data_IF_755735790121
#
_entry.id   IF_755735790121
#
_cell.length_a   1.000
_cell.length_b   1.000
_cell.length_c   1.000
_cell.angle_alpha   90.00
_cell.angle_beta   90.00
_cell.angle_gamma   90.00
#
_symmetry.space_group_name_H-M   'P 1'
#
loop_
_entity.id
_entity.type
_entity.pdbx_description
1 polymer ?
#
# COMPACT_ATOMS: atom_id res chain seq x y z
N UNK A 1 19.97 6.48 -23.87
CA UNK A 1 19.08 5.69 -22.74
C UNK A 1 20.31 4.83 -22.48
N UNK A 2 20.41 4.73 -21.20
CA UNK A 2 21.02 3.12 -20.35
C UNK A 2 20.21 2.38 -20.95
N UNK A 3 20.64 1.01 -21.19
CA UNK A 3 19.84 -0.11 -21.51
C UNK A 3 19.70 -0.30 -20.22
N UNK A 4 18.67 -0.83 -19.51
CA UNK A 4 18.15 -1.57 -18.13
C UNK A 4 17.98 -3.06 -18.41
N UNK A 5 17.86 -3.47 -19.46
CA UNK A 5 17.48 -5.01 -19.55
C UNK A 5 18.08 -5.77 -18.49
N UNK A 6 19.43 -5.31 -18.91
CA UNK A 6 20.52 -6.36 -17.93
C UNK A 6 20.17 -6.42 -16.29
N UNK A 7 19.52 -5.43 -15.75
CA UNK A 7 19.05 -5.37 -14.06
C UNK A 7 17.89 -6.38 -14.15
N UNK A 8 18.48 -6.87 -12.94
CA UNK A 8 17.92 -7.77 -11.68
C UNK A 8 16.33 -7.50 -12.10
N UNK A 9 15.18 -8.33 -12.39
CA UNK A 9 13.71 -8.38 -11.63
C UNK A 9 14.15 -9.78 -10.19
N UNK A 10 13.14 -9.63 -9.62
CA UNK A 10 13.45 -10.46 -8.37
C UNK A 10 11.86 -10.66 -7.84
N UNK A 11 11.40 -10.46 -7.82
CA UNK A 11 9.84 -10.52 -7.30
C UNK A 11 9.75 -12.05 -7.74
N UNK A 12 8.89 -12.75 -6.95
CA UNK A 12 8.22 -14.19 -7.05
C UNK A 12 7.08 -14.51 -6.72
N UNK A 13 6.26 -14.15 -6.92
CA UNK A 13 5.05 -14.34 -6.63
C UNK A 13 4.30 -15.30 -5.73
N UNK A 14 3.89 -14.60 -4.98
CA UNK A 14 2.84 -15.59 -3.18
C UNK A 14 2.08 -16.86 -4.07
N UNK A 15 2.63 -17.58 -2.96
CA UNK A 15 1.31 -18.73 -3.54
C UNK A 15 -0.11 -18.67 -3.10
N UNK A 16 -1.08 -18.59 -4.21
CA UNK A 16 -2.31 -18.84 -3.39
C UNK A 16 -2.65 -19.03 -1.67
N UNK A 17 -2.99 -17.99 -1.17
CA UNK A 17 -3.71 -18.73 0.38
C UNK A 17 -4.82 -17.71 0.96
N UNK A 18 -5.85 -18.71 1.06
CA UNK A 18 -7.55 -18.01 1.51
C UNK A 18 -7.25 -17.26 2.55
N UNK A 19 -6.33 -17.74 3.25
CA UNK A 19 -6.17 -17.36 4.62
C UNK A 19 -5.38 -15.66 4.89
N UNK A 20 -5.07 -15.00 3.73
CA UNK A 20 -5.09 -13.66 3.52
C UNK A 20 -5.81 -12.65 3.32
N UNK A 21 -5.58 -11.54 4.86
CA UNK A 21 -6.83 -11.11 5.12
C UNK A 21 -6.48 -9.98 3.93
N UNK A 22 -7.77 -9.35 3.77
CA UNK A 22 -8.37 -8.60 2.67
C UNK A 22 -8.20 -7.41 3.56
N UNK A 23 -7.76 -6.20 2.49
CA UNK A 23 -7.83 -4.53 2.80
C UNK A 23 -8.78 -3.92 3.23
N UNK A 24 -10.24 -4.40 2.60
CA UNK A 24 -11.50 -4.04 2.68
C UNK A 24 -12.02 -3.91 4.50
N UNK A 25 -10.90 -5.38 5.68
CA UNK A 25 -11.01 -5.56 6.55
C UNK A 25 -10.69 -4.05 7.44
N UNK A 26 -9.67 -3.62 6.85
CA UNK A 26 -9.16 -2.98 7.73
C UNK A 26 -9.06 -1.15 7.77
N UNK A 27 -9.54 -0.90 6.19
CA UNK A 27 -10.12 0.46 5.78
C UNK A 27 -11.33 0.63 5.11
N UNK A 28 -12.02 1.38 5.85
CA UNK A 28 -12.86 1.81 5.11
C UNK A 28 -12.94 2.33 3.16
N UNK A 29 -13.77 1.59 2.61
CA UNK A 29 -13.75 1.57 1.21
C UNK A 29 -14.04 3.01 0.65
N UNK A 30 -13.72 3.97 0.18
CA UNK A 30 -14.67 5.26 0.06
C UNK A 30 -15.05 5.03 -1.39
N UNK A 31 -15.85 6.03 -1.35
CA UNK A 31 -16.47 5.89 -2.48
C UNK A 31 -16.79 7.26 -3.77
N UNK A 32 -15.36 8.14 -2.90
CA UNK A 32 -15.07 9.59 -3.64
C UNK A 32 -13.79 9.92 -2.84
N UNK A 33 -12.88 10.06 -4.45
CA UNK A 33 -11.36 10.23 -4.15
C UNK A 33 -11.24 11.43 -4.82
N UNK A 34 -10.08 12.17 -4.35
CA UNK A 34 -9.68 13.62 -5.36
C UNK A 34 -9.22 12.91 -6.36
N UNK A 35 -9.16 13.77 -7.45
CA UNK A 35 -9.03 13.65 -9.22
C UNK A 35 -7.25 12.62 -8.65
N UNK A 36 -6.65 13.39 -7.99
CA UNK A 36 -5.47 13.12 -8.03
C UNK A 36 -4.73 13.05 -6.78
N UNK A 37 -4.01 12.07 -6.27
CA UNK A 37 -2.91 12.19 -5.02
C UNK A 37 -1.98 11.38 -4.78
N UNK A 38 -1.30 12.25 -3.69
CA UNK A 38 0.23 11.95 -3.57
C UNK A 38 0.79 11.25 -1.65
N UNK A 39 0.88 10.52 -1.84
CA UNK A 39 1.30 10.38 -0.19
C UNK A 39 2.68 10.93 0.35
N UNK A 40 2.50 11.56 1.74
CA UNK A 40 3.55 12.43 2.09
C UNK A 40 4.05 12.09 2.86
N UNK A 41 5.83 12.25 3.50
CA UNK A 41 6.66 12.61 2.63
C UNK A 41 6.78 11.33 0.78
N UNK A 42 7.27 11.88 0.18
CA UNK A 42 7.51 10.93 -0.76
C UNK A 42 9.39 10.71 -0.66
N UNK A 43 10.14 9.44 -0.87
CA UNK A 43 11.51 9.03 -1.20
C UNK A 43 12.14 9.80 -1.98
N UNK A 44 13.10 10.94 -1.38
CA UNK A 44 13.96 12.14 -2.09
C UNK A 44 15.12 11.48 -3.23
N UNK A 45 15.61 10.53 -2.61
CA UNK A 45 16.22 9.80 -3.26
C UNK A 45 16.25 8.44 -4.00
N UNK A 46 15.52 7.98 -5.43
CA UNK A 46 15.21 6.66 -5.41
C UNK A 46 16.39 5.61 -5.58
N UNK A 47 16.12 4.63 -4.66
CA UNK A 47 16.90 3.93 -4.57
C UNK A 47 17.51 2.87 -5.44
N UNK A 48 19.00 2.56 -5.64
CA UNK A 48 19.45 1.37 -6.78
C UNK A 48 19.60 0.02 -6.06
N UNK A 49 19.33 -0.97 -6.75
CA UNK A 49 19.11 -2.28 -6.13
C UNK A 49 20.42 -3.02 -6.81
N UNK A 50 21.34 -2.48 -8.07
CA UNK A 50 22.23 -2.87 -8.73
C UNK A 50 22.07 -4.00 -9.76
N UNK A 51 22.70 -4.99 -9.27
CA UNK A 51 22.73 -6.21 -10.12
C UNK A 51 21.94 -7.30 -9.30
N UNK A 52 21.30 -7.15 -8.60
CA UNK A 52 20.74 -7.72 -6.88
C UNK A 52 19.32 -7.87 -7.48
N UNK A 53 18.24 -9.35 -7.40
CA UNK A 53 16.98 -9.26 -7.17
C UNK A 53 16.03 -8.76 -6.11
N UNK A 54 16.47 -7.88 -5.39
CA UNK A 54 15.92 -7.17 -4.32
C UNK A 54 14.76 -5.74 -3.95
N UNK A 55 13.94 -6.32 -5.48
CA UNK A 55 13.18 -5.10 -5.98
C UNK A 55 12.11 -5.24 -4.57
N UNK A 56 11.64 -6.46 -4.02
CA UNK A 56 11.02 -6.73 -3.02
C UNK A 56 11.34 -6.09 -1.39
N UNK A 57 12.36 -6.29 -1.32
CA UNK A 57 13.11 -5.78 -0.14
C UNK A 57 13.02 -4.17 -0.26
N UNK A 58 13.76 -3.51 -1.21
CA UNK A 58 13.16 -1.79 -1.66
C UNK A 58 12.04 -1.11 -1.84
N UNK A 59 11.52 -2.08 -2.00
CA UNK A 59 9.83 -1.60 -2.32
C UNK A 59 9.42 -1.51 -0.09
N UNK A 60 9.44 -2.91 0.09
CA UNK A 60 9.21 -2.78 1.53
C UNK A 60 10.28 -1.47 2.48
N UNK A 61 11.19 -1.96 1.99
CA UNK A 61 12.46 -0.80 2.94
C UNK A 61 11.35 0.84 2.41
N UNK A 62 11.08 1.07 1.24
CA UNK A 62 10.21 2.41 1.22
C UNK A 62 9.09 2.19 2.18
N UNK A 63 8.14 2.02 1.74
CA UNK A 63 7.21 1.87 3.22
C UNK A 63 7.70 1.87 4.08
N UNK A 64 8.33 1.10 4.88
CA UNK A 64 8.40 1.32 6.49
C UNK A 64 9.30 3.19 6.42
N UNK A 65 10.41 3.70 5.54
CA UNK A 65 11.15 4.87 5.81
C UNK A 65 9.78 5.68 5.70
N UNK A 66 9.05 5.60 4.59
CA UNK A 66 8.10 6.41 4.80
C UNK A 66 6.65 6.54 5.52
N UNK A 67 6.58 5.56 6.51
CA UNK A 67 5.62 5.32 7.73
C UNK A 67 6.51 5.64 8.73
N UNK A 68 7.41 5.58 8.82
CA UNK A 68 8.61 5.77 10.34
C UNK A 68 8.31 7.35 10.28
N UNK A 69 8.78 7.96 8.67
CA UNK A 69 8.99 9.36 8.58
C UNK A 69 7.52 10.56 9.69
N UNK A 70 6.36 9.75 8.97
CA UNK A 70 5.24 10.21 9.13
C UNK A 70 4.44 9.94 11.00
N UNK A 71 5.27 8.75 11.34
CA UNK A 71 5.23 8.85 12.77
C UNK A 71 6.07 9.57 13.51
N UNK A 72 7.19 9.28 13.42
CA UNK A 72 8.21 10.28 14.38
C UNK A 72 8.93 11.54 13.57
N UNK A 73 8.66 12.06 12.47
CA UNK A 73 8.59 13.03 12.29
C UNK A 73 10.25 13.27 12.01
N UNK A 74 11.11 12.32 11.45
CA UNK A 74 12.50 11.90 11.11
C UNK A 74 12.62 11.07 10.40
N UNK A 75 12.87 11.38 9.39
CA UNK A 75 13.95 10.66 8.32
C UNK A 75 14.66 9.30 8.51
N UNK A 76 14.42 8.34 8.68
CA UNK A 76 15.66 7.16 9.03
C UNK A 76 15.73 6.19 7.89
N UNK A 77 16.77 6.03 7.53
CA UNK A 77 17.21 5.00 6.44
C UNK A 77 17.18 3.66 6.95
N UNK A 78 16.85 2.74 6.29
CA UNK A 78 16.19 1.24 6.93
C UNK A 78 16.99 0.32 5.68
N UNK A 79 17.60 -1.14 6.34
CA UNK A 79 18.68 -1.65 5.45
C UNK A 79 17.59 -2.62 4.86
N UNK A 80 17.26 -2.29 3.15
CA UNK A 80 17.23 -3.34 2.18
C UNK A 80 17.52 -4.87 2.41
N UNK A 81 18.91 -4.86 2.39
CA UNK A 81 19.98 -6.26 2.88
C UNK A 81 19.31 -6.76 3.76
N UNK A 82 18.73 -6.36 5.06
CA UNK A 82 18.56 -6.69 5.99
C UNK A 82 17.26 -7.63 5.60
N UNK A 83 16.30 -7.11 5.04
CA UNK A 83 14.97 -7.59 4.88
C UNK A 83 15.13 -8.56 3.66
N UNK A 84 16.15 -8.72 2.44
CA UNK A 84 16.61 -10.06 1.96
C UNK A 84 16.97 -11.00 2.64
N UNK A 85 17.59 -10.80 3.33
CA UNK A 85 18.90 -11.56 4.19
C UNK A 85 18.53 -12.88 5.30
N UNK A 86 17.29 -11.73 6.26
CA UNK A 86 16.69 -12.56 7.55
C UNK A 86 15.84 -13.18 7.01
N UNK A 87 16.03 -14.16 6.33
CA UNK A 87 15.03 -15.30 5.82
C UNK A 87 15.02 -15.85 7.00
N UNK A 88 13.46 -17.06 7.44
CA UNK A 88 12.96 -17.81 8.10
C UNK A 88 13.85 -19.49 7.53
N UNK A 89 14.24 -19.84 7.96
CA UNK A 89 14.54 -21.44 7.40
C UNK A 89 13.25 -22.10 6.83
N UNK A 90 11.98 -21.79 6.67
CA UNK A 90 11.36 -22.39 6.04
C UNK A 90 11.11 -21.27 4.70
N UNK A 91 11.44 -20.19 4.29
CA UNK A 91 11.60 -19.34 3.30
C UNK A 91 12.60 -19.80 1.87
N UNK A 92 11.95 -19.11 1.19
CA UNK A 92 12.81 -19.62 -0.39
C UNK A 92 14.45 -19.31 -0.30
N UNK A 93 15.29 -19.36 -0.46
CA UNK A 93 16.17 -19.53 -0.17
C UNK A 93 17.32 -19.17 -1.29
N UNK A 94 17.02 -18.97 -2.28
CA UNK A 94 17.54 -18.26 -3.78
C UNK A 94 17.48 -17.32 -4.08
N UNK A 95 18.02 -16.21 -5.22
CA UNK A 95 18.16 -14.89 -5.71
C UNK A 95 16.64 -14.45 -5.69
N UNK A 96 16.31 -13.24 -5.63
CA UNK A 96 14.93 -12.78 -6.02
C UNK A 96 13.95 -12.88 -4.40
N UNK A 97 12.65 -12.98 -4.34
CA UNK A 97 12.27 -13.03 -2.71
C UNK A 97 10.65 -12.94 -3.15
N UNK A 98 10.04 -13.98 -2.33
CA UNK A 98 8.43 -13.81 -2.19
C UNK A 98 8.14 -13.12 -1.18
N UNK A 99 7.08 -12.06 -1.96
CA UNK A 99 6.64 -10.58 -0.92
C UNK A 99 6.01 -11.13 0.12
N UNK A 100 5.15 -12.23 0.05
CA UNK A 100 4.37 -12.67 1.76
C UNK A 100 5.66 -12.76 2.37
N UNK A 101 6.67 -13.85 2.20
CA UNK A 101 7.64 -14.19 3.11
C UNK A 101 8.27 -12.74 3.49
N UNK A 102 8.70 -11.60 2.68
CA UNK A 102 9.08 -10.05 2.71
C UNK A 102 8.03 -9.93 4.22
N UNK A 103 6.89 -9.79 4.03
CA UNK A 103 6.02 -9.58 5.17
C UNK A 103 6.03 -10.12 6.04
N UNK A 104 6.12 -11.62 6.10
CA UNK A 104 6.54 -12.32 7.29
C UNK A 104 7.24 -11.69 8.23
N UNK A 105 9.06 -11.25 7.52
CA UNK A 105 9.94 -11.17 8.05
C UNK A 105 9.87 -9.67 8.65
N UNK A 106 9.13 -8.65 8.00
CA UNK A 106 8.70 -7.35 9.08
C UNK A 106 7.87 -7.65 10.08
N UNK A 107 7.04 -8.46 10.26
CA UNK A 107 6.04 -9.10 10.85
C UNK A 107 6.78 -9.53 11.91
N UNK A 108 7.97 -10.16 11.92
CA UNK A 108 8.46 -11.03 12.68
C UNK A 108 9.46 -10.50 13.52
N UNK A 109 10.31 -10.07 12.76
CA UNK A 109 11.52 -9.30 13.04
C UNK A 109 11.49 -7.66 12.72
N UNK A 110 10.61 -7.10 12.01
CA UNK A 110 10.63 -5.71 11.34
C UNK A 110 11.80 -4.97 10.59
N UNK A 111 12.66 -3.72 10.41
CA UNK A 111 13.73 -3.67 9.75
C UNK A 111 14.71 -3.16 10.84
N UNK A 112 15.76 -3.39 10.76
CA UNK A 112 17.37 -2.67 11.24
C UNK A 112 17.91 -1.49 10.14
N UNK A 113 18.27 -0.74 10.73
CA UNK A 113 18.82 1.25 10.48
C UNK A 113 19.65 0.54 8.94
N UNK A 114 19.84 1.20 8.32
CA UNK A 114 20.45 0.76 7.14
C UNK A 114 22.58 0.68 7.46
N UNK A 115 22.78 1.70 8.72
CA UNK A 115 24.19 1.46 9.16
C UNK A 115 24.66 0.59 9.57
N UNK A 116 23.70 -0.44 9.87
CA UNK A 116 23.82 -2.02 10.48
C UNK A 116 24.30 -2.77 9.65
N UNK A 117 23.37 -2.49 8.14
CA UNK A 117 23.96 -3.04 7.15
C UNK A 117 23.84 -2.60 5.70
N UNK A 118 24.47 -1.91 5.46
CA UNK A 118 24.52 -0.95 4.03
C UNK A 118 24.51 -1.65 2.96
N UNK A 119 24.42 -0.68 2.41
CA UNK A 119 24.19 -1.48 0.65
C UNK A 119 23.41 -2.79 0.07
N UNK A 120 22.99 -3.34 -0.71
CA UNK A 120 22.69 -4.58 -1.19
C UNK A 120 23.43 -5.64 -2.16
N UNK A 121 23.12 -6.94 -1.38
CA UNK A 121 23.95 -7.88 -1.81
C UNK A 121 23.58 -8.76 -2.26
N UNK A 122 23.96 -10.19 -3.09
CA UNK A 122 23.48 -11.23 -3.23
C UNK A 122 23.16 -12.11 -2.19
N UNK A 123 21.99 -12.56 -2.33
CA UNK A 123 20.86 -13.37 -1.01
C UNK A 123 21.87 -14.30 -0.12
N UNK A 124 22.84 -15.03 -0.67
CA UNK A 124 23.88 -16.11 -0.48
C UNK A 124 24.51 -15.11 0.69
N UNK A 125 25.63 -14.15 0.23
CA UNK A 125 26.18 -13.15 1.22
C UNK A 125 25.46 -12.49 2.20
N UNK A 126 24.28 -11.61 1.78
CA UNK A 126 23.52 -10.81 2.81
C UNK A 126 22.91 -12.23 3.88
N UNK A 127 22.57 -13.47 3.73
CA UNK A 127 22.29 -13.81 4.57
C UNK A 127 23.39 -14.05 5.72
N UNK A 128 24.23 -14.51 5.32
CA UNK A 128 25.69 -15.00 6.03
C UNK A 128 26.16 -13.18 7.19
N UNK A 129 25.19 -11.66 6.56
CA UNK A 129 26.19 -11.33 7.46
C UNK A 129 24.84 -10.42 8.30
N UNK A 130 23.74 -11.65 8.76
CA UNK A 130 22.40 -11.03 9.34
C UNK A 130 23.37 -11.90 10.77
N UNK A 131 22.68 -10.38 12.19
CA UNK A 131 23.66 -10.40 13.36
C UNK A 131 22.44 -10.26 14.17
N UNK A 132 22.59 -11.12 15.87
CA UNK A 132 21.59 -10.54 16.82
C UNK A 132 21.41 -9.14 16.75
N UNK A 133 22.45 -8.48 16.80
CA UNK A 133 22.43 -6.47 16.68
C UNK A 133 21.87 -6.21 15.92
N UNK A 134 21.40 -6.64 14.83
CA UNK A 134 20.23 -6.16 13.95
C UNK A 134 19.39 -6.47 14.06
N UNK A 135 18.53 -7.91 14.79
CA UNK A 135 17.43 -8.34 15.39
C UNK A 135 16.95 -7.39 16.21
N UNK A 136 17.90 -6.84 17.47
CA UNK A 136 17.37 -6.49 17.96
C UNK A 136 17.18 -5.00 17.39
N UNK A 137 17.89 -4.16 16.65
CA UNK A 137 17.58 -2.68 16.43
C UNK A 137 16.27 -2.66 15.45
N UNK A 138 15.77 -4.02 14.60
CA UNK A 138 15.11 -4.02 14.32
C UNK A 138 13.14 -5.08 14.34
N UNK A 139 13.64 -4.99 15.80
CA UNK A 139 12.22 -5.27 16.38
C UNK A 139 11.31 -4.24 16.31
N UNK A 140 11.48 -2.97 16.84
CA UNK A 140 10.60 -1.81 17.41
C UNK A 140 10.36 -1.33 16.33
N UNK A 141 10.74 -1.16 15.09
CA UNK A 141 10.04 -1.37 13.49
C UNK A 141 9.42 -2.44 12.89
N UNK A 142 8.61 -3.16 13.58
CA UNK A 142 7.80 -4.41 13.28
C UNK A 142 6.49 -3.59 12.45
N UNK A 143 6.18 -4.50 11.52
CA UNK A 143 4.25 -4.06 11.37
C UNK A 143 3.88 -4.73 12.05
N UNK A 144 2.26 -4.36 12.06
CA UNK A 144 1.47 -4.78 12.96
C UNK A 144 0.30 -6.05 12.12
N UNK A 145 0.66 -5.61 10.76
CA UNK A 145 -0.74 -6.00 9.83
C UNK A 145 -0.17 -5.97 8.22
N UNK A 146 -0.57 -6.91 7.58
CA UNK A 146 -0.63 -6.49 6.25
C UNK A 146 -1.61 -7.31 5.54
N UNK A 147 -2.12 -6.46 4.37
CA UNK A 147 -3.11 -7.36 3.96
C UNK A 147 -3.04 -7.01 2.17
N UNK A 148 -4.10 -7.44 1.75
CA UNK A 148 -3.99 -7.95 0.00
C UNK A 148 -5.01 -7.03 -0.57
N UNK A 149 -4.65 -6.28 -1.37
CA UNK A 149 -5.67 -5.39 -2.05
C UNK A 149 -6.09 -5.76 -4.20
N UNK A 150 -6.87 -5.27 -4.06
CA UNK A 150 -7.52 -5.92 -5.39
C UNK A 150 -8.16 -5.40 -6.49
N UNK A 151 -8.83 -4.00 -6.01
CA UNK A 151 -9.93 -3.39 -7.03
C UNK A 151 -9.12 -1.93 -6.46
N UNK A 152 -9.33 -1.03 -7.35
CA UNK A 152 -8.91 0.28 -7.50
C UNK A 152 -9.02 1.27 -6.51
N UNK A 153 -10.21 1.43 -6.01
CA UNK A 153 -11.08 1.63 -4.78
C UNK A 153 -9.86 1.62 -3.64
N UNK A 154 -10.12 0.20 -2.77
CA UNK A 154 -9.36 -0.65 -2.16
C UNK A 154 -8.01 -0.12 -2.15
N UNK A 155 -6.66 0.42 -3.29
CA UNK A 155 -5.77 0.74 -3.54
C UNK A 155 -5.79 1.99 -3.02
N UNK A 156 -6.88 2.94 -3.81
CA UNK A 156 -6.81 4.56 -3.02
C UNK A 156 -6.91 4.58 -2.12
N UNK A 157 -7.95 3.73 -1.37
CA UNK A 157 -8.41 3.73 0.20
C UNK A 157 -6.69 3.45 0.97
N UNK A 158 -6.18 2.39 0.80
CA UNK A 158 -5.16 2.39 1.23
C UNK A 158 -3.93 3.38 1.88
N UNK A 159 -4.12 4.16 0.02
CA UNK A 159 -2.98 4.87 0.17
C UNK A 159 -2.98 5.84 0.42
N UNK A 160 -4.76 6.80 1.12
CA UNK A 160 -5.10 7.54 2.01
C UNK A 160 -4.76 6.94 3.35
N UNK A 161 -5.49 6.27 3.69
CA UNK A 161 -5.12 5.66 4.84
C UNK A 161 -4.05 5.08 5.62
N UNK A 162 -2.75 4.38 4.67
CA UNK A 162 -2.22 3.42 5.43
C UNK A 162 -0.91 3.90 4.89
N UNK A 163 -1.32 4.46 3.17
CA UNK A 163 -0.03 4.94 3.06
C UNK A 163 0.54 3.93 2.09
N UNK A 164 1.53 4.35 1.55
CA UNK A 164 2.29 3.79 0.50
C UNK A 164 2.01 2.14 0.02
N UNK A 165 1.75 1.78 -0.94
CA UNK A 165 1.43 -0.11 -1.08
C UNK A 165 2.28 -0.52 -1.78
N UNK A 166 2.57 -1.76 -1.32
CA UNK A 166 4.15 -2.71 -2.71
C UNK A 166 2.68 -3.38 -3.73
N UNK A 167 3.10 -3.01 -4.98
CA UNK A 167 2.53 -4.05 -5.97
C UNK A 167 3.74 -4.67 -6.32
N UNK A 168 3.19 -5.41 -7.06
CA UNK A 168 4.27 -6.88 -8.00
C UNK A 168 3.66 -7.03 -9.42
N UNK A 169 4.33 -6.60 -10.60
CA UNK A 169 3.79 -6.63 -11.46
C UNK A 169 5.08 -7.07 -12.64
N UNK A 170 4.03 -7.85 -13.51
CA UNK A 170 4.69 -8.84 -14.85
C UNK A 170 5.33 -7.93 -15.41
N UNK A 171 7.00 -7.87 -15.97
CA UNK A 171 7.65 -6.81 -16.58
C UNK A 171 7.49 -7.43 -17.86
N UNK A 172 7.19 -6.12 -18.94
CA UNK A 172 7.58 -6.25 -20.36
C UNK A 172 8.36 -6.02 -20.59
N UNK A 173 8.28 -6.11 -21.95
CA UNK A 173 9.22 -5.06 -23.49
C UNK A 173 9.46 -3.54 -22.79
N UNK A 174 7.95 -2.56 -22.92
CA UNK A 174 7.64 -1.32 -22.50
C UNK A 174 8.55 -0.83 -21.05
N UNK A 175 8.56 -2.24 -19.69
CA UNK A 175 8.38 -1.52 -19.11
C UNK A 175 10.33 -0.82 -19.33
N UNK A 176 10.93 -1.48 -19.59
CA UNK A 176 12.95 -0.75 -19.84
C UNK A 176 12.89 0.67 -20.16
N UNK A 177 11.20 1.56 -21.05
CA UNK A 177 11.26 2.37 -20.97
C UNK A 177 11.64 3.89 -19.91
N UNK A 178 10.87 3.12 -18.88
CA UNK A 178 10.64 3.79 -17.49
C UNK A 178 9.49 5.37 -17.95
N UNK A 179 9.57 6.13 -17.23
CA UNK A 179 8.39 6.84 -16.96
C UNK A 179 7.39 6.99 -16.91
N UNK A 180 6.02 7.21 -18.34
CA UNK A 180 5.12 7.25 -18.53
C UNK A 180 5.01 5.57 -18.85
N UNK A 181 4.90 4.58 -18.16
CA UNK A 181 4.61 3.04 -18.91
C UNK A 181 3.45 3.17 -19.44
N UNK A 182 3.45 2.28 -20.68
CA UNK A 182 1.73 1.89 -21.17
C UNK A 182 1.24 0.81 -20.51
N UNK A 183 0.25 0.06 -21.06
CA UNK A 183 -0.88 -0.94 -20.46
C UNK A 183 0.57 -1.78 -21.52
N UNK A 184 0.69 -2.78 -20.95
CA UNK A 184 1.72 -4.01 -21.82
C UNK A 184 0.29 -4.88 -22.62
N UNK A 185 1.32 -4.86 -23.93
CA UNK A 185 0.42 -5.95 -25.03
C UNK A 185 0.91 -7.30 -24.76
N UNK A 186 0.57 -8.54 -24.29
CA UNK A 186 0.97 -9.73 -23.86
C UNK A 186 1.52 -10.36 -25.50
N UNK A 187 0.75 -9.94 -26.52
CA UNK A 187 0.62 -10.69 -27.93
C UNK A 187 1.84 -10.11 -28.55
N UNK A 188 2.14 -8.96 -28.21
CA UNK A 188 3.11 -7.97 -29.52
C UNK A 188 4.71 -8.15 -28.30
N UNK A 189 4.87 -8.18 -26.75
CA UNK A 189 5.62 -7.86 -26.44
C UNK A 189 6.33 -9.43 -25.45
N UNK A 190 7.90 -9.12 -24.73
CA UNK A 190 7.99 -10.66 -24.46
C UNK A 190 8.06 -10.20 -22.65
N UNK A 191 7.32 -11.09 -22.12
CA UNK A 191 7.37 -11.48 -20.53
C UNK A 191 8.73 -11.25 -20.09
N UNK A 192 9.58 -10.72 -19.01
CA UNK A 192 10.60 -10.90 -18.59
C UNK A 192 11.02 -11.74 -17.40
N UNK A 193 9.63 -11.24 -16.44
CA UNK A 193 9.42 -11.96 -15.09
C UNK A 193 8.45 -10.62 -14.11
N UNK A 194 9.00 -10.95 -13.33
CA UNK A 194 8.26 -10.24 -12.24
C UNK A 194 9.00 -8.96 -11.03
N UNK A 195 8.84 -8.16 -10.89
CA UNK A 195 8.83 -6.91 -10.15
C UNK A 195 8.24 -6.15 -9.53
N UNK A 196 8.95 -5.49 -8.18
CA UNK A 196 8.22 -5.63 -6.90
C UNK A 196 8.29 -3.81 -7.45
N UNK A 197 7.21 -2.68 -6.79
CA UNK A 197 7.33 -1.25 -6.76
C UNK A 197 6.50 -1.04 -5.58
N UNK A 198 6.38 0.67 -5.05
CA UNK A 198 5.65 0.98 -4.48
C UNK A 198 5.13 2.11 -5.19
N UNK A 199 3.74 1.87 -4.90
CA UNK A 199 2.87 2.59 -5.55
C UNK A 199 2.42 3.95 -4.28
N UNK A 200 2.68 5.38 -4.61
CA UNK A 200 2.84 6.43 -3.86
C UNK A 200 1.32 7.12 -4.05
N UNK A 201 0.66 7.26 -5.15
CA UNK A 201 -0.22 8.03 -5.24
C UNK A 201 -0.94 7.59 -6.80
N UNK A 202 -1.72 8.61 -7.03
CA UNK A 202 -2.56 8.58 -8.33
C UNK A 202 -2.54 9.83 -8.67
N UNK A 203 -2.63 10.37 -10.49
CA UNK A 203 -2.94 11.09 -11.05
C UNK A 203 -4.31 11.12 -11.61
N UNK A 204 -4.65 12.35 -12.08
CA UNK A 204 -5.78 12.92 -12.79
C UNK A 204 -5.92 11.86 -13.93
N UNK A 205 -5.19 11.26 -14.57
CA UNK A 205 -5.38 10.51 -16.36
C UNK A 205 -5.53 9.33 -15.52
N UNK A 206 -5.94 8.73 -14.61
CA UNK A 206 -6.35 7.13 -14.32
C UNK A 206 -4.96 6.42 -13.93
N UNK A 207 -3.71 7.13 -13.55
CA UNK A 207 -2.37 6.26 -13.41
C UNK A 207 -2.21 6.20 -12.01
N UNK A 208 -1.47 4.71 -11.67
CA UNK A 208 -0.91 5.04 -9.99
C UNK A 208 0.60 5.83 -10.36
N UNK A 209 0.92 6.60 -9.58
CA UNK A 209 2.23 6.83 -9.27
C UNK A 209 2.96 6.04 -7.91
N UNK A 210 4.65 5.85 -9.24
CA UNK A 210 4.99 4.67 -8.47
C UNK A 210 6.47 4.50 -7.91
N UNK A 211 6.92 4.13 -7.13
CA UNK A 211 8.63 4.50 -7.09
C UNK A 211 9.15 2.90 -7.45
N UNK A 212 10.30 2.66 -8.14
CA UNK A 212 11.01 2.11 -8.68
C UNK A 212 12.67 1.82 -7.88
N UNK A 213 13.17 0.62 -8.02
CA UNK A 213 14.58 0.76 -7.13
C UNK A 213 15.84 0.40 -8.40
N UNK A 214 15.35 0.86 -9.30
CA UNK A 214 16.70 1.29 -10.43
C UNK A 214 17.23 2.62 -11.38
N UNK A 215 17.49 3.06 -9.27
CA UNK A 215 18.21 4.53 -9.51
C UNK A 215 17.27 5.85 -9.86
N UNK A 216 17.82 7.25 -9.66
CA UNK A 216 17.39 8.29 -10.47
C UNK A 216 17.08 8.58 -11.91
N UNK A 217 17.86 7.64 -12.48
CA UNK A 217 18.10 8.13 -13.97
C UNK A 217 17.55 7.09 -15.08
N UNK A 218 16.69 6.37 -14.08
CA UNK A 218 15.75 5.48 -15.08
C UNK A 218 14.44 6.17 -15.12
N UNK A 219 14.39 6.24 -16.12
CA UNK A 219 12.98 6.78 -16.80
C UNK A 219 12.94 8.63 -16.80
N UNK A 220 12.17 9.24 -17.56
CA UNK A 220 11.77 10.97 -16.85
C UNK A 220 11.79 11.07 -16.13
N UNK A 221 10.95 10.85 -15.29
CA UNK A 221 10.26 10.82 -13.83
C UNK A 221 11.51 10.80 -12.51
N UNK A 222 13.03 10.44 -12.55
CA UNK A 222 13.72 10.68 -11.81
C UNK A 222 13.64 9.44 -11.02
N UNK A 223 13.43 8.03 -11.38
CA UNK A 223 13.44 7.06 -10.27
C UNK A 223 11.71 6.51 -10.15
N UNK A 224 10.94 7.44 -10.39
CA UNK A 224 9.52 7.24 -10.51
C UNK A 224 8.92 6.87 -11.75
N UNK A 225 7.71 6.07 -11.89
CA UNK A 225 6.96 6.18 -13.07
C UNK A 225 5.59 5.89 -13.12
N UNK A 226 4.41 6.10 -14.30
CA UNK A 226 3.28 6.26 -13.62
C UNK A 226 2.65 5.13 -14.30
N UNK A 227 1.57 3.87 -14.15
CA UNK A 227 1.12 3.40 -14.09
C UNK A 227 -0.34 2.93 -15.24
N UNK A 228 -1.36 3.24 -16.01
CA UNK A 228 -2.80 2.83 -16.19
C UNK A 228 -3.30 2.19 -15.39
N UNK A 229 -4.50 2.72 -14.43
CA UNK A 229 -5.08 1.93 -13.50
C UNK A 229 -5.33 0.10 -13.69
N UNK A 230 -5.34 -0.17 -15.37
CA UNK A 230 -5.46 -1.29 -15.46
C UNK A 230 -4.32 -2.01 -16.13
N UNK A 231 -2.90 -1.62 -15.80
CA UNK A 231 -1.65 -2.93 -15.58
C UNK A 231 -1.93 -4.18 -14.81
N UNK A 232 -1.77 -4.88 -15.29
CA UNK A 232 -2.35 -6.07 -15.19
C UNK A 232 -0.50 -6.04 -13.68
N UNK A 233 -0.89 -6.45 -12.45
CA UNK A 233 -0.70 -6.80 -11.25
C UNK A 233 -1.00 -8.38 -10.75
N UNK A 234 0.01 -8.66 -10.49
CA UNK A 234 0.63 -9.71 -9.05
C UNK A 234 -0.08 -10.16 -7.99
N UNK A 235 0.29 -9.10 -7.54
CA UNK A 235 -0.07 -9.35 -6.24
C UNK A 235 0.07 -7.90 -5.29
N UNK A 236 -0.76 -6.97 -4.86
CA UNK A 236 -0.54 -5.86 -3.83
C UNK A 236 -1.50 -6.42 -2.73
N UNK A 237 0.00 -5.60 -1.81
CA UNK A 237 0.10 -5.74 -0.33
C UNK A 237 0.35 -4.53 0.12
N UNK A 238 -1.08 -3.46 1.38
CA UNK A 238 -0.85 -2.83 2.29
C UNK A 238 0.11 -3.48 3.55
N UNK A 239 0.36 -2.44 4.80
CA UNK A 239 1.22 -3.08 5.13
C UNK A 239 0.71 -1.63 6.37
N UNK A 240 0.68 -2.48 7.61
CA UNK A 240 0.29 -1.18 8.72
C UNK A 240 1.25 -1.57 10.42
N UNK A 241 1.06 -0.70 10.37
CA UNK A 241 1.89 -0.09 12.22
C UNK A 241 0.36 0.14 13.19
N UNK A 242 -0.59 0.33 12.20
CA UNK A 242 -2.21 0.08 13.03
C UNK A 242 -2.26 -1.14 13.57
N UNK A 243 -2.65 -1.75 14.62
CA UNK A 243 -3.58 -2.97 15.01
C UNK A 243 -4.64 -2.65 15.00
N UNK A 244 -5.67 -3.41 14.52
CA UNK A 244 -6.93 -3.98 14.53
C UNK A 244 -7.59 -3.25 15.46
N UNK A 245 -8.42 -1.94 14.95
CA UNK A 245 -9.68 -1.13 15.18
C UNK A 245 -10.66 -0.99 14.01
N UNK A 246 -11.26 -2.19 13.73
CA UNK A 246 -12.56 -2.39 13.23
C UNK A 246 -13.44 -2.90 14.50
N UNK A 247 -14.04 -2.01 15.00
CA UNK A 247 -15.01 -1.74 15.11
C UNK A 247 -15.63 -1.29 14.05
N UNK A 248 -16.36 -1.89 13.36
CA UNK A 248 -17.02 -0.90 12.42
C UNK A 248 -17.66 0.39 12.66
N UNK A 249 -17.22 1.46 12.22
CA UNK A 249 -18.31 2.66 12.73
C UNK A 249 -20.17 1.63 12.65
N UNK A 250 -20.30 1.08 12.99
CA UNK A 250 -21.57 0.43 13.14
C UNK A 250 -22.50 1.72 13.76
N UNK A 251 -22.78 2.79 12.76
CA UNK A 251 -23.62 4.06 13.37
C UNK A 251 -25.42 2.92 13.14
N UNK A 252 -25.72 2.63 14.32
CA UNK A 252 -27.11 1.82 14.14
C UNK A 252 -28.13 2.85 14.10
N UNK A 253 -29.37 2.89 13.39
CA UNK A 253 -29.69 3.62 12.83
C UNK A 253 -31.18 2.63 13.30
N UNK A 254 -31.65 2.88 14.57
CA UNK A 254 -33.43 2.23 14.66
C UNK A 254 -34.32 3.43 14.72
N UNK A 255 -35.22 2.71 13.21
CA UNK A 255 -36.19 3.49 13.00
C UNK A 255 -37.15 2.71 13.78
N UNK A 256 -38.19 3.31 14.41
CA UNK A 256 -39.12 2.88 15.19
C UNK A 256 -40.67 3.60 14.32
N UNK A 257 -41.51 3.30 14.01
CA UNK A 257 -43.33 3.50 13.62
C UNK A 257 -43.64 4.62 14.98
N UNK A 258 -43.69 6.04 14.52
CA UNK A 258 -44.29 7.14 15.23
C UNK A 258 -45.60 6.79 15.56
N UNK A 259 -46.37 6.89 16.54
CA UNK A 259 -47.86 6.70 17.12
C UNK A 259 -47.88 7.82 18.60
N UNK A 260 -48.87 9.01 18.03
CA UNK A 260 -49.89 8.59 17.66
C UNK A 260 -50.48 9.99 17.27
N UNK A 261 -51.38 9.61 15.76
CA UNK A 261 -52.09 11.01 14.93
C UNK A 261 -51.76 11.11 13.89
N UNK A 262 -51.10 10.02 12.86
CA UNK A 262 -51.17 9.69 11.75
C UNK A 262 -51.03 10.66 10.55
N UNK A 263 -49.80 10.90 10.78
CA UNK A 263 -49.15 11.30 9.39
C UNK A 263 -48.06 10.25 9.38
N UNK A 264 -47.27 9.55 7.63
CA UNK A 264 -46.21 8.62 8.32
C UNK A 264 -45.23 9.41 8.50
N UNK A 265 -44.71 8.93 9.34
CA UNK A 265 -43.19 9.69 10.44
C UNK A 265 -42.67 8.22 11.01
N UNK A 266 -41.78 7.80 10.41
CA UNK A 266 -40.63 7.23 11.21
C UNK A 266 -39.52 8.17 11.91
N UNK A 267 -39.60 7.03 13.12
CA UNK A 267 -39.10 8.06 14.20
C UNK A 267 -37.52 7.24 13.91
N UNK A 268 -36.15 8.20 13.56
CA UNK A 268 -35.06 7.79 13.80
C UNK A 268 -34.18 8.19 14.59
N UNK A 269 -33.81 6.95 15.56
CA UNK A 269 -32.60 7.54 16.64
C UNK A 269 -31.16 6.94 15.88
N UNK A 270 -30.21 7.73 16.38
CA UNK A 270 -29.19 7.84 15.99
C UNK A 270 -28.23 7.34 17.37
N UNK A 271 -27.89 6.07 17.17
CA UNK A 271 -26.68 5.36 17.87
C UNK A 271 -25.95 6.38 18.66
N UNK A 272 -24.42 5.73 19.34
CA UNK A 272 -23.49 6.17 20.06
C UNK A 272 -22.29 7.24 18.91
N UNK A 273 -22.33 8.81 18.93
CA UNK A 273 -21.87 9.69 18.46
C UNK A 273 -20.66 10.42 19.07
N UNK A 274 -19.52 10.66 19.11
CA UNK A 274 -18.72 10.98 20.34
C UNK A 274 -18.98 12.35 20.46
N UNK A 275 -19.74 13.04 19.19
CA UNK A 275 -20.21 14.91 19.66
C UNK A 275 -21.63 14.63 18.70
N UNK A 276 -22.20 15.53 19.44
CA UNK A 276 -23.73 15.99 18.30
C UNK A 276 -23.47 16.39 16.51
N UNK A 277 -22.58 17.37 16.68
CA UNK A 277 -22.00 18.18 15.36
C UNK A 277 -21.19 16.87 14.60
N UNK A 278 -20.75 15.81 15.20
CA UNK A 278 -20.45 14.50 14.24
C UNK A 278 -21.58 13.95 13.68
N UNK A 279 -22.64 14.25 14.68
CA UNK A 279 -23.79 12.86 14.24
C UNK A 279 -24.58 14.01 12.82
N UNK A 280 -24.41 14.91 12.99
CA UNK A 280 -24.98 16.41 11.86
C UNK A 280 -24.19 16.17 10.91
N UNK A 281 -22.72 16.46 10.74
CA UNK A 281 -22.00 15.95 9.47
C UNK A 281 -22.23 15.16 8.71
N UNK A 282 -21.50 13.66 9.52
CA UNK A 282 -21.74 12.47 8.88
C UNK A 282 -22.92 11.72 8.16
N UNK A 283 -24.13 11.73 8.87
CA UNK A 283 -25.77 11.11 8.47
C UNK A 283 -26.49 12.28 8.53
N UNK A 284 -26.77 13.47 8.78
CA UNK A 284 -28.22 14.17 8.90
C UNK A 284 -27.85 15.09 6.92
N UNK A 285 -26.55 15.71 7.18
CA UNK A 285 -25.94 16.39 5.93
C UNK A 285 -26.25 15.41 4.31
N UNK A 286 -25.57 14.52 4.43
CA UNK A 286 -25.88 13.70 3.01
C UNK A 286 -27.30 12.92 3.05
N UNK A 287 -28.37 12.72 3.81
CA UNK A 287 -29.29 12.34 4.31
C UNK A 287 -30.30 13.34 3.79
N UNK A 288 -30.31 14.64 4.26
CA UNK A 288 -30.88 16.11 3.64
C UNK A 288 -30.72 16.46 2.01
N UNK A 289 -29.22 16.44 1.59
CA UNK A 289 -28.85 16.42 0.02
C UNK A 289 -29.49 15.40 -0.81
N UNK A 290 -30.03 13.88 -0.45
CA UNK A 290 -30.23 12.73 -0.87
C UNK A 290 -32.17 12.90 -0.98
N UNK A 291 -32.77 13.55 0.11
CA UNK A 291 -34.25 13.60 0.42
C UNK A 291 -34.16 14.92 -0.66
N UNK A 292 -33.67 16.21 -0.60
CA UNK A 292 -33.38 17.24 -1.71
C UNK A 292 -34.09 16.89 -3.08
N UNK A 293 -32.52 16.13 -3.62
CA UNK A 293 -32.79 15.34 -4.84
C UNK A 293 -34.17 14.58 -5.41
N UNK A 294 -34.97 13.85 -4.33
CA UNK A 294 -36.18 13.35 -4.29
C UNK A 294 -37.39 14.37 -4.04
N UNK A 295 -37.12 15.89 -4.02
CA UNK A 295 -38.08 16.70 -3.52
C UNK A 295 -38.47 16.78 -2.36
N UNK A 296 -38.03 16.10 -1.29
CA UNK A 296 -38.50 16.02 0.05
C UNK A 296 -37.78 16.51 1.01
N UNK A 297 -38.07 16.94 1.72
CA UNK A 297 -37.78 17.93 3.43
C UNK A 297 -37.59 17.01 4.30
N UNK A 298 -36.34 16.86 5.16
CA UNK A 298 -35.87 16.96 6.49
C UNK A 298 -36.49 17.55 7.47
N UNK A 299 -37.37 17.10 8.42
CA UNK A 299 -36.76 18.17 9.49
C UNK A 299 -36.62 17.55 10.42
N UNK A 300 -35.53 18.43 11.14
CA UNK A 300 -35.00 17.93 12.55
C UNK A 300 -35.69 18.82 13.71
N UNK A 301 -36.12 17.74 14.85
CA UNK A 301 -36.43 18.87 16.17
C UNK A 301 -35.71 18.19 17.40
N UNK A 302 -35.19 19.17 17.27
CA UNK A 302 -33.94 19.54 18.62
C UNK A 302 -35.27 19.94 19.89
#
# INVERSE_FOLDING_TARGET
>A
MSDYRHRKLGAIPSPKDHRDFHVARFVQVERSFPVEFKVAPLIPEPYDQDDVGACVAYSLKAIKEIQEQKERNTYTRYSAAYIYGAREQKHYRGEGMIPREALEILLKRGVCREQLLPGIYPYPVAATMITEAMHHDAYPQRIKAYAAAYRVEEIKSALMDLGPVMAVIPVYDSFYQGGHLPRPDPIKENMYGFHALVLVGWTKDNRWLALNSWGKDWGELGGYCTLPFDYPFSEIWTITDLVVQPEPKVYEIFVSPWRKGSRRAWLVHMGLFATKEEAVEQVIKPLQDDLARAGQKLKINT
#
